data_IF_837926370454
#
_entry.id   IF_837926370454
#
_cell.length_a   1.000
_cell.length_b   1.000
_cell.length_c   1.000
_cell.angle_alpha   90.00
_cell.angle_beta   90.00
_cell.angle_gamma   90.00
#
_symmetry.space_group_name_H-M   'P 1'
#
loop_
_entity.id
_entity.type
_entity.pdbx_description
1 polymer ?
#
# COMPACT_ATOMS: atom_id res chain seq x y z
N UNK A 1 13.58 1.31 3.32
CA UNK A 1 12.79 1.89 2.30
C UNK A 1 12.77 2.96 2.88
N UNK A 2 13.34 4.28 1.43
CA UNK A 2 13.20 5.58 1.88
C UNK A 2 11.98 6.65 1.53
N UNK A 3 10.65 6.01 0.78
CA UNK A 3 9.26 6.38 0.23
C UNK A 3 8.67 5.28 0.87
N UNK A 4 7.44 6.41 0.59
CA UNK A 4 5.96 5.56 1.27
C UNK A 4 5.55 4.66 0.16
N UNK A 5 5.08 3.27 0.88
CA UNK A 5 4.38 2.66 0.03
C UNK A 5 2.88 3.32 -0.82
N UNK A 6 2.92 3.13 -2.21
CA UNK A 6 1.29 3.98 -2.45
C UNK A 6 0.79 2.90 -3.87
N UNK A 7 -0.36 3.11 -4.22
CA UNK A 7 -0.89 2.39 -4.97
C UNK A 7 0.09 1.22 -6.41
N UNK A 8 0.14 0.35 -6.77
CA UNK A 8 -0.03 -0.48 -7.62
C UNK A 8 1.58 -0.54 -7.54
N UNK A 9 2.36 -0.13 -6.62
CA UNK A 9 3.72 -0.43 -6.15
C UNK A 9 4.08 -1.97 -5.67
N UNK A 10 5.14 -2.45 -6.04
CA UNK A 10 5.59 -4.11 -6.06
C UNK A 10 5.52 -4.60 -4.97
N UNK A 11 5.15 -5.84 -3.80
CA UNK A 11 5.72 -6.46 -2.77
C UNK A 11 6.70 -7.49 -3.39
N UNK A 12 7.50 -7.36 -2.22
CA UNK A 12 8.86 -8.52 -2.26
C UNK A 12 8.31 -10.03 -2.35
N UNK A 13 7.08 -10.24 -2.40
CA UNK A 13 6.42 -11.57 -2.67
C UNK A 13 6.13 -11.35 -4.58
N UNK A 14 6.21 -10.32 -5.34
CA UNK A 14 5.73 -10.33 -6.54
C UNK A 14 4.50 -10.16 -6.43
N UNK A 15 3.34 -9.70 -5.55
CA UNK A 15 2.13 -9.04 -5.89
C UNK A 15 2.37 -7.58 -5.76
N UNK A 16 1.31 -6.75 -5.66
CA UNK A 16 1.00 -5.42 -5.46
C UNK A 16 0.17 -4.94 -4.85
N UNK A 17 0.24 -3.37 -4.00
CA UNK A 17 -0.72 -2.74 -3.58
C UNK A 17 -2.14 -2.49 -4.31
N UNK A 18 -2.95 -2.86 -4.29
CA UNK A 18 -4.45 -2.62 -4.82
C UNK A 18 -5.76 -2.14 -4.09
N UNK A 19 -4.95 -1.89 -2.80
CA UNK A 19 -6.04 -0.75 -2.06
C UNK A 19 -5.75 0.25 -1.80
N UNK A 20 -5.91 2.04 -1.78
CA UNK A 20 -5.44 2.67 -0.39
C UNK A 20 -6.74 3.99 -0.54
N UNK A 21 -6.84 3.62 1.04
CA UNK A 21 -8.24 4.31 1.64
C UNK A 21 -8.33 6.42 1.13
N UNK A 22 -7.04 6.39 1.11
CA UNK A 22 -6.11 8.32 0.76
C UNK A 22 -6.56 8.22 -0.67
N UNK A 23 -7.44 7.70 -1.87
CA UNK A 23 -7.77 7.90 -3.23
C UNK A 23 -8.62 8.56 -3.10
N UNK A 24 -8.33 9.76 -4.19
CA UNK A 24 -9.05 11.17 -4.36
C UNK A 24 -8.76 12.46 -2.92
N UNK A 25 -7.84 11.70 -2.04
CA UNK A 25 -7.82 13.26 -1.07
C UNK A 25 -6.03 13.17 -1.09
N UNK A 26 -5.39 12.40 -1.03
CA UNK A 26 -4.03 12.28 -0.95
C UNK A 26 -3.69 12.26 -1.83
N UNK A 27 -2.09 12.57 -2.38
CA UNK A 27 -0.97 11.74 -3.83
C UNK A 27 0.15 12.73 -3.27
N UNK A 28 0.99 11.17 -3.09
CA UNK A 28 2.57 11.34 -3.68
C UNK A 28 2.52 11.04 -5.10
N UNK A 29 3.06 11.90 -5.96
CA UNK A 29 3.84 12.14 -7.54
C UNK A 29 2.66 11.70 -8.03
N UNK A 30 1.03 11.72 -8.02
CA UNK A 30 0.14 11.20 -8.34
C UNK A 30 -0.03 9.78 -7.84
N UNK A 31 0.10 9.36 -7.02
CA UNK A 31 0.11 7.81 -6.74
C UNK A 31 -0.50 7.88 -4.92
N UNK A 32 -1.85 7.67 -4.90
CA UNK A 32 -2.22 7.48 -2.98
C UNK A 32 -1.30 6.93 -2.73
N UNK A 33 -1.23 7.26 -1.43
CA UNK A 33 -0.09 6.39 -0.03
C UNK A 33 -1.13 5.02 0.46
N UNK A 34 -0.43 4.03 0.64
CA UNK A 34 -1.14 3.16 1.30
C UNK A 34 -1.02 3.68 3.17
N UNK A 35 -1.66 2.78 3.52
CA UNK A 35 -1.79 3.62 5.22
C UNK A 35 -2.22 2.23 6.08
N UNK A 36 -2.25 2.26 7.08
CA UNK A 36 -2.78 1.24 7.92
C UNK A 36 -4.18 0.49 7.27
N UNK A 37 -4.58 -0.90 6.71
CA UNK A 37 -5.56 -1.15 6.68
C UNK A 37 -5.82 -1.77 4.81
N UNK A 38 -5.20 -0.62 4.54
CA UNK A 38 -4.76 -0.46 2.94
C UNK A 38 -4.66 -2.18 2.43
N UNK A 39 -4.65 -2.80 1.27
CA UNK A 39 -4.25 -3.66 1.04
C UNK A 39 -3.07 -4.06 -0.48
N UNK A 40 -2.40 -5.58 -0.66
CA UNK A 40 -1.75 -5.75 -1.29
C UNK A 40 -2.01 -7.33 -1.78
N UNK A 41 -1.80 -7.52 -2.59
CA UNK A 41 -1.86 -8.90 -3.72
C UNK A 41 -0.51 -9.65 -2.66
N UNK A 42 -0.57 -10.57 -2.56
CA UNK A 42 0.46 -11.65 -2.45
C UNK A 42 0.23 -13.39 -3.53
N UNK A 43 1.01 -13.08 -4.77
CA UNK A 43 0.59 -14.50 -4.90
C UNK A 43 0.84 -15.77 -4.45
N UNK A 44 1.81 -15.62 -3.64
CA UNK A 44 2.53 -17.07 -2.72
C UNK A 44 1.55 -17.48 -1.88
N UNK A 45 0.31 -16.50 -1.22
CA UNK A 45 -0.66 -17.48 -0.94
C UNK A 45 -1.75 -16.91 -0.86
N UNK A 46 -2.18 -16.99 -2.63
CA UNK A 46 -3.12 -16.45 -3.53
C UNK A 46 -4.25 -15.84 -2.95
N UNK A 47 -3.99 -14.50 -2.54
CA UNK A 47 -5.04 -13.79 -1.62
C UNK A 47 -4.64 -12.14 -1.32
N UNK A 48 -5.58 -11.52 -0.91
CA UNK A 48 -4.84 -10.01 -0.46
C UNK A 48 -5.11 -9.87 0.88
N UNK A 49 -4.06 -8.83 1.35
CA UNK A 49 -3.48 -8.78 2.85
C UNK A 49 -3.42 -7.31 3.23
N UNK A 50 -3.80 -6.85 4.08
CA UNK A 50 -3.96 -5.42 5.22
C UNK A 50 -1.96 -5.28 5.41
N UNK A 51 -1.91 -4.03 5.59
CA UNK A 51 -1.11 -3.46 6.11
C UNK A 51 -1.19 -3.36 7.65
N UNK A 52 -0.55 -3.90 8.65
CA UNK A 52 -1.05 -3.78 9.68
C UNK A 52 -0.21 -2.88 10.67
N UNK A 53 1.24 -2.50 9.75
CA UNK A 53 2.33 -1.84 10.27
C UNK A 53 2.35 -0.24 9.14
N UNK A 54 2.90 0.52 9.95
CA UNK A 54 3.31 1.76 9.13
C UNK A 54 3.83 2.70 10.08
N UNK A 55 3.95 4.08 9.58
CA UNK A 55 4.91 4.99 10.41
C UNK A 55 4.00 5.92 11.65
N UNK A 56 4.33 5.83 12.71
CA UNK A 56 3.49 5.95 13.84
C UNK A 56 2.87 7.33 13.77
N UNK A 57 3.25 8.51 13.07
CA UNK A 57 2.58 9.94 12.66
C UNK A 57 2.05 10.00 11.61
N UNK A 58 2.36 9.28 10.43
CA UNK A 58 2.23 9.94 9.47
C UNK A 58 0.58 9.32 8.68
N UNK A 59 -0.56 9.14 9.08
CA UNK A 59 -1.66 8.45 8.63
C UNK A 59 -2.43 8.84 7.28
#
# INVERSE_FOLDING_TARGET
MSYPVCLGDATSSGGRVVSCQLAGTHTLNGKPPAVLGDKATCPLHAGEFAFIEGHPSRK
#
